data_IF_097696736198
#
_entry.id   IF_097696736198
#
_cell.length_a   1.000
_cell.length_b   1.000
_cell.length_c   1.000
_cell.angle_alpha   90.00
_cell.angle_beta   90.00
_cell.angle_gamma   90.00
#
_symmetry.space_group_name_H-M   'P 1'
#
loop_
_entity.id
_entity.type
_entity.pdbx_description
1 polymer ?
#
# COMPACT_ATOMS: atom_id res chain seq x y z
N UNK A 1 -3.49 -30.76 9.90
CA UNK A 1 -3.12 -29.54 9.42
C UNK A 1 -4.62 -28.27 8.56
N UNK A 2 -4.20 -27.91 9.07
CA UNK A 2 -5.52 -26.93 8.79
C UNK A 2 -5.25 -26.26 6.76
N UNK A 3 -5.87 -26.43 6.34
CA UNK A 3 -6.00 -26.13 4.84
C UNK A 3 -5.61 -25.02 4.54
N UNK A 4 -4.43 -24.61 3.82
CA UNK A 4 -4.25 -23.21 3.29
C UNK A 4 -5.10 -22.68 2.23
N UNK A 5 -6.40 -23.17 2.15
CA UNK A 5 -7.43 -22.63 1.04
C UNK A 5 -8.46 -21.78 1.50
N UNK A 6 -8.22 -21.65 3.15
CA UNK A 6 -8.79 -20.73 3.67
C UNK A 6 -8.45 -18.92 3.77
N UNK A 7 -7.04 -18.93 3.41
CA UNK A 7 -6.69 -17.79 3.46
C UNK A 7 -6.80 -17.00 1.68
N UNK A 8 -6.62 -18.04 1.13
CA UNK A 8 -6.96 -17.51 -0.59
C UNK A 8 -8.56 -17.18 -0.77
N UNK A 9 -9.32 -18.14 -0.16
CA UNK A 9 -10.81 -18.20 -0.18
C UNK A 9 -11.44 -16.51 1.07
N UNK A 10 -10.46 -16.22 2.04
CA UNK A 10 -10.36 -14.63 2.44
C UNK A 10 -9.84 -13.86 1.43
N UNK A 11 -9.11 -13.71 0.56
CA UNK A 11 -8.74 -12.93 -0.39
C UNK A 11 -9.83 -12.48 -1.62
N UNK A 12 -10.24 -13.87 -1.58
CA UNK A 12 -10.91 -13.46 -2.69
C UNK A 12 -12.69 -12.85 -2.41
N UNK A 13 -12.63 -13.12 -1.22
CA UNK A 13 -14.18 -12.54 -0.51
C UNK A 13 -13.76 -10.80 -0.26
N UNK A 14 -12.61 -10.57 -0.01
CA UNK A 14 -12.02 -9.01 0.17
C UNK A 14 -12.58 -8.28 -1.29
N UNK A 15 -12.12 -8.85 -2.38
CA UNK A 15 -12.08 -8.65 -3.82
C UNK A 15 -13.63 -7.65 -3.85
N UNK A 16 -14.48 -8.30 -3.63
CA UNK A 16 -16.23 -8.46 -3.55
C UNK A 16 -16.77 -7.22 -2.30
N UNK A 17 -15.75 -6.92 -1.74
CA UNK A 17 -16.44 -6.05 -0.32
C UNK A 17 -16.29 -3.93 -1.03
N UNK A 18 -17.30 -3.51 -1.31
CA UNK A 18 -17.45 -2.30 -1.35
C UNK A 18 -17.13 -1.08 -0.22
N UNK A 19 -16.34 -0.05 -0.15
CA UNK A 19 -16.05 0.75 0.63
C UNK A 19 -15.00 -0.39 1.74
N UNK A 20 -13.53 -0.63 0.98
CA UNK A 20 -12.27 -0.65 1.63
C UNK A 20 -10.90 0.54 1.52
N UNK A 21 -11.43 0.69 2.89
CA UNK A 21 -10.14 1.75 3.43
C UNK A 21 -9.13 1.28 3.84
N UNK A 22 -7.83 2.17 3.15
CA UNK A 22 -6.75 1.86 4.01
C UNK A 22 -6.03 3.04 4.60
N UNK A 23 -5.33 3.10 5.89
CA UNK A 23 -4.91 4.44 6.13
C UNK A 23 -3.09 4.22 5.30
N UNK A 24 -2.48 5.36 4.81
CA UNK A 24 -1.22 5.49 4.58
C UNK A 24 -0.90 6.60 5.41
N UNK A 25 0.68 6.41 5.89
CA UNK A 25 1.33 7.94 6.25
C UNK A 25 1.34 8.74 5.24
N UNK A 26 1.18 10.00 5.52
CA UNK A 26 1.16 11.06 4.27
C UNK A 26 2.52 10.81 3.94
N UNK A 27 3.67 10.71 4.79
CA UNK A 27 4.76 10.18 4.31
C UNK A 27 4.93 9.20 2.86
N UNK A 28 4.26 7.58 2.31
CA UNK A 28 3.96 7.00 1.88
C UNK A 28 3.36 7.73 0.53
N UNK A 29 1.98 8.15 1.34
CA UNK A 29 1.60 8.93 -0.13
C UNK A 29 2.71 9.66 -1.18
N UNK A 30 3.45 10.77 -0.34
CA UNK A 30 4.04 11.39 -1.31
C UNK A 30 5.77 10.86 -1.91
N UNK A 31 5.62 9.32 -1.08
CA UNK A 31 6.80 8.50 -1.58
C UNK A 31 6.50 8.12 -2.85
N UNK A 32 5.16 7.56 -2.84
CA UNK A 32 4.39 6.92 -3.97
C UNK A 32 3.89 8.19 -5.46
N UNK A 33 4.58 8.91 -5.45
CA UNK A 33 4.29 9.62 -6.32
C UNK A 33 4.99 9.55 -7.39
N UNK A 34 5.64 8.72 -7.57
CA UNK A 34 6.48 8.38 -8.80
C UNK A 34 5.97 6.89 -9.02
N UNK A 35 4.76 6.14 -8.38
CA UNK A 35 4.18 4.95 -9.01
C UNK A 35 3.74 5.19 -9.90
N UNK A 36 3.55 4.31 -11.19
CA UNK A 36 2.88 4.48 -12.49
C UNK A 36 1.51 3.65 -11.69
N UNK A 37 0.51 3.71 -12.46
CA UNK A 37 -0.59 2.61 -12.18
C UNK A 37 -1.05 1.98 -11.56
N UNK A 38 -0.31 0.56 -12.17
CA UNK A 38 -0.39 -0.30 -11.74
C UNK A 38 0.41 -0.79 -10.68
N UNK A 39 1.50 -0.04 -10.33
CA UNK A 39 2.29 -0.11 -9.16
C UNK A 39 1.60 0.56 -7.99
N UNK A 40 0.56 1.31 -7.96
CA UNK A 40 -0.11 1.80 -6.82
C UNK A 40 -1.07 1.23 -6.80
N UNK A 41 -1.96 0.41 -7.75
CA UNK A 41 -2.81 -0.41 -7.54
C UNK A 41 -2.26 -1.73 -6.64
N UNK A 42 -1.01 -2.07 -7.00
CA UNK A 42 -0.30 -3.38 -5.99
C UNK A 42 0.05 -2.65 -5.02
N UNK A 43 0.43 -1.56 -4.59
CA UNK A 43 0.34 -0.56 -2.98
C UNK A 43 -0.52 -1.26 -2.76
N UNK A 44 -1.57 -0.54 -3.07
CA UNK A 44 -3.41 -0.61 -2.31
C UNK A 44 -3.29 -2.35 -1.77
N UNK A 45 -2.98 -3.25 -2.38
CA UNK A 45 -3.55 -4.50 -2.23
C UNK A 45 -2.37 -5.06 -1.15
N UNK A 46 -1.48 -4.71 -1.39
CA UNK A 46 -0.62 -5.01 0.06
C UNK A 46 -0.91 -4.01 0.80
N UNK A 47 -1.07 -3.10 0.82
CA UNK A 47 -1.59 -1.96 2.26
C UNK A 47 -2.89 -2.77 2.80
N UNK A 48 -3.78 -3.66 2.10
CA UNK A 48 -5.12 -4.26 2.23
C UNK A 48 -4.78 -5.56 3.14
N UNK A 49 -4.28 -6.17 2.34
CA UNK A 49 -3.02 -7.48 3.01
C UNK A 49 -3.09 -7.29 4.21
N UNK A 50 -1.35 -5.96 4.47
CA UNK A 50 -1.53 -5.65 5.65
C UNK A 50 -2.25 -4.98 6.71
N UNK A 51 -3.37 -4.63 6.61
CA UNK A 51 -4.36 -3.96 7.57
C UNK A 51 -5.27 -5.27 7.93
N UNK A 52 -5.71 -6.34 7.38
CA UNK A 52 -6.54 -7.45 7.42
C UNK A 52 -5.20 -8.20 8.42
N UNK A 53 -3.78 -8.88 8.02
CA UNK A 53 -3.40 -9.41 8.76
C UNK A 53 -2.82 -9.32 10.25
N UNK A 54 -2.44 -7.35 9.85
CA UNK A 54 -1.98 -6.90 11.23
C UNK A 54 -2.69 -6.07 11.31
N UNK A 55 -3.06 -4.69 11.33
CA UNK A 55 -3.98 -3.79 11.77
C UNK A 55 -5.42 -4.31 12.71
N UNK A 56 -6.32 -4.93 11.84
CA UNK A 56 -7.15 -5.48 12.18
C UNK A 56 -6.96 -6.29 13.52
N UNK A 57 -5.82 -7.26 13.58
CA UNK A 57 -5.50 -8.10 14.69
C UNK A 57 -5.09 -7.24 16.03
N UNK A 58 -4.58 -6.00 15.79
CA UNK A 58 -3.84 -5.28 16.30
C UNK A 58 -2.86 -5.91 16.94
N UNK A 59 -1.56 -6.39 15.81
CA UNK A 59 -0.62 -6.88 16.07
C UNK A 59 0.77 -5.74 15.42
N UNK A 60 1.74 -5.89 15.98
CA UNK A 60 3.10 -5.12 15.49
C UNK A 60 3.65 -5.76 14.33
N UNK A 61 4.87 -4.93 14.03
CA UNK A 61 5.18 -5.49 13.18
C UNK A 61 5.58 -6.76 13.37
N UNK A 62 5.95 -7.89 12.67
CA UNK A 62 6.16 -9.74 12.89
C UNK A 62 7.78 -9.66 13.21
N UNK A 63 8.31 -10.26 13.78
CA UNK A 63 10.00 -10.04 13.73
C UNK A 63 10.51 -11.45 12.70
N UNK A 64 9.16 -12.30 12.17
CA UNK A 64 9.70 -13.40 11.58
C UNK A 64 9.21 -12.80 9.82
N UNK A 65 10.09 -12.58 9.24
CA UNK A 65 10.10 -12.37 7.65
C UNK A 65 9.18 -13.40 6.66
N UNK A 66 8.72 -14.36 7.41
CA UNK A 66 8.20 -15.37 6.79
C UNK A 66 6.29 -15.12 6.84
N UNK A 67 5.96 -14.12 7.98
CA UNK A 67 4.80 -13.95 7.93
C UNK A 67 4.31 -12.60 6.88
N UNK A 68 5.81 -11.87 6.49
CA UNK A 68 5.56 -10.73 5.37
C UNK A 68 5.36 -11.28 4.33
N UNK A 69 4.94 -12.38 3.80
CA UNK A 69 4.65 -13.06 2.12
C UNK A 69 3.41 -12.85 2.30
N UNK A 70 2.78 -12.27 1.28
CA UNK A 70 1.41 -12.11 0.44
C UNK A 70 1.79 -13.21 -0.39
N UNK A 71 0.36 -14.07 -0.76
CA UNK A 71 0.50 -14.46 -1.74
C UNK A 71 -0.94 -14.52 -2.53
N UNK A 72 -0.76 -14.22 -4.08
CA UNK A 72 -1.79 -13.89 -5.22
C UNK A 72 -1.60 -15.03 -6.08
N UNK A 73 -3.00 -15.04 -7.17
CA UNK A 73 -2.55 -15.44 -8.25
C UNK A 73 -3.16 -14.62 -9.35
N UNK A 74 -2.64 -15.12 -10.61
CA UNK A 74 -2.96 -14.47 -11.56
C UNK A 74 -4.45 -13.72 -12.04
N UNK A 75 -5.44 -14.58 -11.10
CA UNK A 75 -6.84 -13.76 -11.15
C UNK A 75 -6.73 -12.78 -10.06
N UNK A 76 -6.26 -12.60 -8.74
CA UNK A 76 -6.11 -11.55 -8.04
C UNK A 76 -5.46 -10.37 -8.43
N UNK A 77 -4.29 -10.65 -9.54
CA UNK A 77 -3.35 -9.48 -10.11
C UNK A 77 -4.39 -9.17 -11.35
N UNK A 78 -5.71 -10.02 -11.67
CA UNK A 78 -6.27 -9.78 -13.14
C UNK A 78 -7.45 -8.41 -12.40
N UNK A 79 -7.92 -8.16 -11.10
CA UNK A 79 -8.30 -7.22 -10.59
C UNK A 79 -7.43 -6.02 -10.71
N UNK A 80 -6.08 -5.64 -10.17
CA UNK A 80 -5.01 -4.85 -10.44
C UNK A 80 -5.04 -4.29 -11.84
N UNK A 81 -4.85 -5.23 -12.77
CA UNK A 81 -4.19 -4.65 -13.95
C UNK A 81 -5.24 -5.31 -15.02
N UNK A 82 -6.46 -5.74 -14.58
CA UNK A 82 -7.62 -6.33 -15.71
C UNK A 82 -6.88 -7.65 -16.47
N UNK A 83 -7.64 -8.79 -17.02
CA UNK A 83 -6.94 -10.37 -17.12
C UNK A 83 -5.93 -9.87 -18.53
N UNK A 84 -6.30 -8.89 -19.23
CA UNK A 84 -5.36 -8.84 -20.46
C UNK A 84 -3.60 -7.77 -20.00
N UNK A 85 -3.97 -7.64 -18.39
CA UNK A 85 -2.59 -7.18 -17.96
C UNK A 85 -1.64 -7.77 -17.23
N UNK A 86 -1.99 -8.84 -17.05
CA UNK A 86 -1.12 -10.07 -16.33
C UNK A 86 0.65 -9.58 -15.95
N UNK A 87 0.67 -9.57 -17.93
CA UNK A 87 2.25 -9.23 -18.00
C UNK A 87 3.13 -7.72 -17.60
N UNK A 88 1.62 -7.08 -17.04
CA UNK A 88 2.03 -5.63 -16.96
C UNK A 88 2.47 -5.43 -15.51
N UNK A 89 1.36 -6.49 -14.67
CA UNK A 89 1.45 -6.51 -13.24
C UNK A 89 2.49 -7.13 -12.68
N UNK A 90 2.97 -7.97 -13.59
CA UNK A 90 4.62 -8.72 -13.40
C UNK A 90 5.48 -8.02 -13.29
N UNK A 91 5.60 -7.36 -14.55
CA UNK A 91 6.84 -5.59 -14.67
C UNK A 91 6.30 -4.60 -13.56
N UNK A 92 4.87 -4.38 -13.03
CA UNK A 92 5.60 -3.39 -12.17
C UNK A 92 5.76 -4.14 -10.34
N UNK A 93 5.42 -5.38 -10.27
CA UNK A 93 6.01 -6.06 -9.19
C UNK A 93 7.65 -6.14 -9.52
N UNK A 94 8.08 -6.19 -10.56
CA UNK A 94 9.38 -5.99 -10.58
C UNK A 94 9.83 -4.17 -10.29
N UNK A 95 9.60 -3.69 -10.82
CA UNK A 95 10.02 -2.16 -10.85
C UNK A 95 9.57 -1.61 -9.37
N UNK A 96 8.55 -2.11 -8.58
CA UNK A 96 8.75 -1.73 -7.23
C UNK A 96 9.57 -2.41 -6.05
N UNK A 97 10.22 -3.82 -6.66
CA UNK A 97 11.31 -4.46 -6.32
C UNK A 97 13.06 -3.57 -5.98
N UNK A 98 12.45 -2.35 -7.15
CA UNK A 98 13.65 -1.86 -7.55
C UNK A 98 13.60 -0.54 -7.28
N UNK A 99 12.59 0.16 -6.52
CA UNK A 99 12.18 1.54 -6.59
C UNK A 99 12.19 1.64 -4.29
N UNK A 100 12.55 2.54 -4.41
CA UNK A 100 13.27 2.83 -2.50
C UNK A 100 12.15 4.03 -2.72
N UNK A 101 12.14 4.29 -0.41
CA UNK A 101 11.65 5.52 -0.40
C UNK A 101 12.42 5.99 0.59
N UNK A 102 13.27 7.17 0.07
CA UNK A 102 14.41 7.96 1.10
C UNK A 102 13.41 7.97 2.00
N UNK A 103 14.73 7.73 3.56
CA UNK A 103 13.97 7.82 4.35
C UNK A 103 15.14 8.88 5.18
N UNK A 104 14.62 9.65 6.08
CA UNK A 104 15.52 10.78 7.15
C UNK A 104 14.59 10.69 8.39
N UNK A 105 15.71 10.31 9.62
CA UNK A 105 15.42 10.48 10.80
C UNK A 105 16.64 10.64 11.78
N UNK A 106 16.60 10.66 13.27
CA UNK A 106 17.34 11.62 14.26
C UNK A 106 16.85 10.21 15.02
N UNK A 107 18.41 9.46 15.02
CA UNK A 107 18.04 8.29 16.40
C UNK A 107 18.48 9.12 17.63
N UNK A 108 18.27 7.84 18.67
CA UNK A 108 18.21 7.84 20.00
C UNK A 108 19.77 8.92 20.56
N UNK A 109 20.76 9.25 19.94
CA UNK A 109 22.10 10.16 19.84
C UNK A 109 22.12 11.41 19.55
N UNK A 110 20.92 11.70 18.63
CA UNK A 110 20.57 12.80 18.03
C UNK A 110 21.42 12.77 16.69
N UNK A 111 21.39 11.63 16.10
CA UNK A 111 22.45 11.86 14.75
C UNK A 111 21.71 11.58 13.41
N UNK A 112 21.72 12.41 12.71
CA UNK A 112 20.79 12.29 11.45
C UNK A 112 21.07 11.17 10.96
N UNK A 113 20.46 10.25 10.24
CA UNK A 113 20.64 8.91 9.64
C UNK A 113 20.08 9.03 8.00
N UNK A 114 20.54 8.99 7.32
CA UNK A 114 19.77 8.98 5.81
C UNK A 114 19.75 7.57 5.82
N UNK A 115 18.64 7.10 4.77
CA UNK A 115 18.57 5.69 4.40
C UNK A 115 17.76 5.24 3.31
N UNK A 116 17.44 4.34 2.97
CA UNK A 116 16.46 3.75 1.54
C UNK A 116 15.99 2.69 2.65
N UNK A 117 14.87 1.99 2.06
CA UNK A 117 13.48 1.75 2.33
C UNK A 117 13.11 1.02 0.80
N UNK A 118 13.21 -0.45 0.75
CA UNK A 118 12.40 -0.81 -0.39
C UNK A 118 10.93 -1.11 -0.29
N UNK A 119 10.12 -0.99 -1.13
CA UNK A 119 8.68 -1.53 -1.25
C UNK A 119 8.31 -2.73 -0.57
N UNK A 120 9.38 -3.66 -1.69
CA UNK A 120 9.37 -5.15 -1.40
C UNK A 120 10.46 -5.64 -1.99
N UNK A 121 10.76 -6.31 -1.04
CA UNK A 121 12.27 -6.79 -0.55
C UNK A 121 12.50 -8.04 -1.99
N UNK A 122 11.28 -9.03 -2.07
CA UNK A 122 11.22 -10.18 -3.35
C UNK A 122 9.63 -10.13 -3.89
N UNK A 123 10.09 -11.37 -4.94
CA UNK A 123 8.66 -11.57 -5.16
C UNK A 123 9.09 -12.74 -5.88
N UNK A 124 8.55 -13.34 -6.25
CA UNK A 124 8.47 -15.06 -6.82
C UNK A 124 7.06 -15.05 -7.56
N UNK A 125 7.15 -15.99 -8.78
CA UNK A 125 6.41 -16.64 -9.48
C UNK A 125 6.60 -18.05 -9.63
N UNK A 126 5.39 -18.83 -8.99
CA UNK A 126 5.58 -20.47 -9.41
C UNK A 126 5.35 -20.95 -10.84
N UNK A 127 5.40 -20.95 -11.77
CA UNK A 127 4.77 -21.57 -12.85
C UNK A 127 4.07 -22.64 -12.86
N UNK A 128 4.19 -23.23 -11.92
CA UNK A 128 3.30 -24.50 -11.73
C UNK A 128 1.95 -23.86 -10.99
N UNK A 129 2.17 -23.46 -10.20
CA UNK A 129 0.64 -23.23 -9.01
C UNK A 129 0.41 -21.95 -9.66
N UNK A 130 1.19 -21.48 -10.34
CA UNK A 130 0.38 -19.77 -11.04
C UNK A 130 0.51 -18.74 -9.99
N UNK A 131 1.44 -19.12 -8.44
CA UNK A 131 1.23 -18.22 -7.34
C UNK A 131 1.91 -17.06 -7.23
N UNK A 132 1.83 -16.15 -6.87
CA UNK A 132 3.23 -15.09 -6.91
C UNK A 132 2.96 -15.43 -5.23
N UNK A 133 4.37 -15.14 -4.73
CA UNK A 133 4.86 -14.57 -3.37
C UNK A 133 5.61 -13.24 -3.09
N UNK A 134 4.93 -12.00 -2.67
CA UNK A 134 5.69 -10.99 -2.58
C UNK A 134 5.95 -11.13 -1.00
N UNK A 135 6.88 -10.55 -0.97
CA UNK A 135 7.69 -10.22 0.36
C UNK A 135 7.73 -8.82 0.54
N UNK A 136 6.98 -8.53 1.56
CA UNK A 136 7.06 -6.91 1.77
C UNK A 136 8.13 -6.57 2.72
N UNK A 137 8.65 -5.30 2.42
CA UNK A 137 9.97 -5.09 3.13
C UNK A 137 9.23 -4.57 4.23
N UNK A 138 10.14 -5.16 6.16
CA UNK A 138 9.92 -5.08 6.81
C UNK A 138 9.84 -3.79 7.24
N UNK A 139 10.36 -2.86 6.59
CA UNK A 139 11.00 -1.27 6.99
C UNK A 139 9.97 -0.22 6.68
N UNK A 140 8.74 -0.80 5.68
CA UNK A 140 8.30 -0.17 5.55
C UNK A 140 6.62 -0.07 6.26
N UNK A 141 6.43 -1.01 6.85
CA UNK A 141 5.46 -1.49 7.84
C UNK A 141 5.17 -0.64 8.92
N UNK A 142 5.70 -0.23 9.45
CA UNK A 142 5.52 1.16 10.42
C UNK A 142 4.65 2.30 9.70
N UNK A 143 5.04 2.37 8.78
CA UNK A 143 4.37 3.10 8.27
C UNK A 143 2.68 3.16 7.54
N UNK A 144 2.32 1.49 7.59
CA UNK A 144 1.32 1.05 7.08
C UNK A 144 0.36 0.51 8.47
N UNK A 145 1.45 0.12 9.29
CA UNK A 145 0.31 -0.51 10.86
C UNK A 145 0.09 0.56 11.69
N UNK A 146 1.39 1.00 12.50
CA UNK A 146 1.49 2.45 13.58
C UNK A 146 0.75 3.84 13.22
N UNK A 147 -0.09 4.08 11.96
CA UNK A 147 -0.22 5.31 11.67
C UNK A 147 -1.24 6.20 12.61
N UNK A 148 -0.52 6.69 13.91
CA UNK A 148 -1.30 7.71 14.81
C UNK A 148 -1.57 9.24 14.62
N UNK A 149 -1.17 9.38 13.45
CA UNK A 149 -1.46 10.94 12.91
C UNK A 149 -0.48 11.49 11.57
N UNK A 150 -0.63 12.53 10.84
CA UNK A 150 -0.20 12.93 9.67
C UNK A 150 -0.53 11.58 8.76
N UNK A 151 -1.65 11.08 8.44
CA UNK A 151 -2.27 10.08 8.04
C UNK A 151 -3.39 10.21 7.10
N UNK A 152 -3.26 9.56 5.48
CA UNK A 152 -4.70 9.54 4.66
C UNK A 152 -5.38 8.38 4.63
N UNK A 153 -6.30 8.46 4.63
CA UNK A 153 -7.43 7.29 4.21
C UNK A 153 -8.10 7.47 3.26
N UNK A 154 -7.57 6.33 2.35
CA UNK A 154 -7.40 6.15 1.06
C UNK A 154 -8.70 4.72 0.80
N UNK A 155 -9.68 4.90 0.00
CA UNK A 155 -11.14 3.94 -0.37
C UNK A 155 -10.25 3.10 -1.44
N UNK A 156 -10.00 2.19 -1.42
CA UNK A 156 -9.25 1.40 -2.06
C UNK A 156 -10.18 1.49 -3.85
N UNK A 157 -11.39 0.88 -3.62
CA UNK A 157 -12.14 1.08 -4.08
C UNK A 157 -11.98 1.71 -5.60
N UNK A 158 -12.58 3.63 -5.05
CA UNK A 158 -12.21 4.02 -5.45
C UNK A 158 -11.00 4.17 -6.13
N UNK A 159 -9.99 4.28 -5.68
CA UNK A 159 -8.50 4.62 -6.13
C UNK A 159 -8.52 3.32 -6.93
N UNK A 160 -8.66 2.23 -7.14
CA UNK A 160 -8.26 1.42 -8.55
C UNK A 160 -9.34 1.56 -9.61
N UNK A 161 -10.07 2.41 -9.76
CA UNK A 161 -11.24 2.55 -10.48
C UNK A 161 -10.82 3.62 -11.44
N UNK A 162 -9.86 4.54 -11.50
CA UNK A 162 -8.98 5.47 -12.24
C UNK A 162 -8.36 4.72 -13.31
N UNK A 163 -8.79 5.37 -14.05
CA UNK A 163 -7.53 5.14 -15.33
C UNK A 163 -6.47 5.40 -16.01
N UNK A 164 -6.46 6.99 -15.20
CA UNK A 164 -5.18 7.68 -15.44
C UNK A 164 -4.22 7.76 -13.85
N UNK A 165 -3.07 7.92 -14.52
CA UNK A 165 -1.83 8.19 -12.86
C UNK A 165 -2.59 9.30 -12.63
N UNK A 166 -2.81 9.98 -13.07
CA UNK A 166 -2.93 11.89 -12.81
C UNK A 166 -4.31 11.86 -11.90
N UNK A 167 -5.16 11.02 -12.34
CA UNK A 167 -6.89 10.95 -11.67
C UNK A 167 -6.59 10.24 -10.50
N UNK A 168 -5.63 9.53 -10.06
CA UNK A 168 -5.38 8.15 -8.89
C UNK A 168 -4.69 9.59 -7.97
N UNK A 169 -3.21 9.95 -8.82
CA UNK A 169 -3.14 11.07 -7.76
C UNK A 169 -3.27 12.34 -6.94
N UNK A 170 -4.43 12.99 -8.05
CA UNK A 170 -5.18 13.83 -8.02
C UNK A 170 -6.73 13.26 -6.64
N UNK A 171 -6.84 12.36 -6.51
CA UNK A 171 -7.44 11.83 -6.13
C UNK A 171 -6.87 11.42 -4.14
N UNK A 172 -5.94 10.95 -4.24
CA UNK A 172 -4.86 10.72 -3.31
C UNK A 172 -4.72 12.39 -2.55
N UNK A 173 -3.99 13.06 -3.30
CA UNK A 173 -4.01 14.31 -2.99
C UNK A 173 -5.63 14.97 -2.44
N UNK A 174 -6.48 14.95 -2.63
CA UNK A 174 -7.80 15.23 -2.60
C UNK A 174 -8.07 14.10 -1.08
N UNK A 175 -7.92 13.24 -1.09
CA UNK A 175 -8.21 12.41 0.72
C UNK A 175 -6.82 13.17 1.68
N UNK A 176 -6.34 13.26 1.16
CA UNK A 176 -5.03 14.29 2.51
C UNK A 176 -5.12 15.19 2.73
N UNK A 177 -6.24 16.28 1.75
CA UNK A 177 -5.88 17.54 2.45
C UNK A 177 -7.40 17.43 2.60
N UNK A 178 -8.62 16.62 2.21
CA UNK A 178 -9.76 16.67 2.77
C UNK A 178 -9.58 16.68 4.53
N UNK A 179 -9.04 16.23 5.18
CA UNK A 179 -8.70 16.31 6.93
C UNK A 179 -8.72 17.61 7.06
N UNK A 180 -8.17 18.42 6.11
CA UNK A 180 -7.83 19.68 6.62
C UNK A 180 -9.17 20.87 6.25
N UNK A 181 -10.60 20.54 6.19
CA UNK A 181 -11.48 21.74 6.02
C UNK A 181 -11.44 22.74 7.93
N UNK A 182 -10.76 22.10 9.05
CA UNK A 182 -10.19 23.32 9.69
C UNK A 182 -9.16 24.04 9.47
N UNK A 183 -8.40 23.91 8.35
CA UNK A 183 -7.57 24.93 7.78
C UNK A 183 -8.32 25.72 7.31
N UNK A 184 -9.10 25.43 5.98
CA UNK A 184 -9.91 26.52 5.12
C UNK A 184 -10.22 27.35 5.99
N UNK A 185 -11.02 27.03 7.45
CA UNK A 185 -11.54 27.77 8.23
C UNK A 185 -10.53 28.70 8.77
N UNK A 186 -9.42 28.14 9.12
CA UNK A 186 -8.19 29.36 9.82
C UNK A 186 -8.02 30.10 8.44
N UNK A 187 -7.74 29.79 7.09
CA UNK A 187 -7.14 30.80 6.50
C UNK A 187 -8.47 31.83 6.09
N UNK A 188 -9.65 31.60 5.57
CA UNK A 188 -11.04 32.30 5.34
C UNK A 188 -10.70 33.03 7.13
N UNK A 189 -10.65 33.21 8.15
CA UNK A 189 -10.27 33.89 9.46
C UNK A 189 -9.62 34.75 9.36
N UNK A 190 -8.17 34.36 9.17
CA UNK A 190 -7.07 35.24 8.96
C UNK A 190 -6.83 35.87 7.85
N UNK A 191 -7.47 35.76 6.76
CA UNK A 191 -7.66 36.39 5.31
C UNK A 191 -8.34 37.63 5.51
N UNK A 192 -9.98 37.46 6.37
CA UNK A 192 -10.58 38.40 6.90
C UNK A 192 -12.21 38.10 5.71
N UNK A 193 -12.39 36.67 5.47
CA UNK A 193 -13.59 36.57 4.41
C UNK A 193 -14.35 36.16 5.47
#
# INVERSE_FOLDING_TARGET
MPKKKDEFTLMRSLLHIKHRNVRWSNFLIDSAIDCNLVEKRALYLISEWVKINFVSRNLGVPENWKELIMHFTDEDLGVIGGKKNIPRTYQALKQLGKKFIAVEYTNEKGQKIKGRIHWIDAFYYNTVTKVYDVRISPEILPYMINVKGNFTTIDIGEAMSFASKETQKMYEFACKYSGDYRYSDRLSKEMGF
#
